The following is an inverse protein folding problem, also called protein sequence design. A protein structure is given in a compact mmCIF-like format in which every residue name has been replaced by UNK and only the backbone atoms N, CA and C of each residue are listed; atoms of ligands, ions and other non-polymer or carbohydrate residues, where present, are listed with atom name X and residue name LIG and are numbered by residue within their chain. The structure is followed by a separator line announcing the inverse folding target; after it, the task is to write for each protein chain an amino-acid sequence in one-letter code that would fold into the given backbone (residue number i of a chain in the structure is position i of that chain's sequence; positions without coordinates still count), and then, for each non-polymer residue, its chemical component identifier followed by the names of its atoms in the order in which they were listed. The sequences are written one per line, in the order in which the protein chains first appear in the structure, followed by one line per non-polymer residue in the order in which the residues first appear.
data_IF_180544644806
#
_entry.id   IF_180544644806
#
_cell.length_a   1.000
_cell.length_b   1.000
_cell.length_c   1.000
_cell.angle_alpha   90.00
_cell.angle_beta   90.00
_cell.angle_gamma   90.00
#
_symmetry.space_group_name_H-M   'P 1'
#
loop_
_entity.id
_entity.type
_entity.pdbx_description
1 polymer ?
#
# COMPACT_ATOMS: atom_id res chain seq x y z
N UNK A 1 -21.18 0.99 -60.32
CA UNK A 1 -20.18 -0.28 -59.93
C UNK A 1 -19.36 0.77 -58.75
N UNK A 2 -19.36 0.04 -57.63
CA UNK A 2 -18.37 0.97 -56.94
C UNK A 2 -16.74 -0.12 -56.80
N UNK A 3 -15.82 0.70 -57.21
CA UNK A 3 -14.93 -0.22 -57.65
C UNK A 3 -13.89 -0.57 -56.72
N UNK A 4 -13.49 -1.71 -56.25
CA UNK A 4 -13.40 -2.79 -55.32
C UNK A 4 -11.83 -1.81 -54.43
N UNK A 5 -11.35 -0.96 -55.02
CA UNK A 5 -10.31 -0.02 -54.36
C UNK A 5 -11.21 0.90 -53.54
N UNK A 6 -12.47 1.51 -53.79
CA UNK A 6 -13.10 2.22 -52.82
C UNK A 6 -13.34 1.51 -51.52
N UNK A 7 -13.82 0.07 -51.64
CA UNK A 7 -14.10 -1.16 -50.23
C UNK A 7 -12.73 -0.96 -49.49
N UNK A 8 -11.75 -1.41 -49.85
CA UNK A 8 -10.34 -1.08 -49.36
C UNK A 8 -9.94 -0.07 -48.86
N UNK A 9 -9.99 0.83 -49.05
CA UNK A 9 -10.28 2.78 -48.64
C UNK A 9 -11.00 3.10 -47.18
N UNK A 10 -12.28 2.23 -47.73
CA UNK A 10 -13.36 2.52 -46.39
C UNK A 10 -13.02 1.77 -45.30
N UNK A 11 -12.33 0.30 -45.71
CA UNK A 11 -12.10 -0.87 -44.51
C UNK A 11 -11.27 0.04 -43.76
N UNK A 12 -9.75 0.86 -44.73
CA UNK A 12 -8.73 1.04 -43.77
C UNK A 12 -9.11 2.64 -42.95
N UNK A 13 -10.13 2.87 -43.17
CA UNK A 13 -10.20 4.34 -42.49
C UNK A 13 -11.21 3.79 -41.23
N UNK A 14 -12.16 2.86 -41.31
CA UNK A 14 -12.80 2.22 -40.52
C UNK A 14 -11.73 1.73 -39.34
N UNK A 15 -10.58 0.77 -39.81
CA UNK A 15 -9.82 0.34 -38.89
C UNK A 15 -8.69 1.56 -38.23
N UNK A 16 -8.43 2.37 -38.62
CA UNK A 16 -7.81 3.42 -38.14
C UNK A 16 -8.57 3.73 -37.30
N UNK A 17 -9.93 4.49 -37.46
CA UNK A 17 -10.78 5.13 -36.34
C UNK A 17 -11.18 4.19 -35.14
N UNK A 18 -11.38 2.56 -35.42
CA UNK A 18 -10.61 1.77 -34.17
C UNK A 18 -10.14 1.24 -33.10
N UNK A 19 -8.76 1.72 -34.23
CA UNK A 19 -7.35 1.59 -33.00
C UNK A 19 -7.22 3.28 -32.63
N UNK A 20 -7.78 4.76 -32.90
CA UNK A 20 -8.03 5.61 -32.53
C UNK A 20 -8.81 5.12 -31.23
N UNK A 21 -9.95 4.95 -30.90
CA UNK A 21 -11.07 4.75 -30.01
C UNK A 21 -9.77 3.60 -28.93
N UNK A 22 -9.83 2.89 -29.60
CA UNK A 22 -8.83 1.57 -28.33
C UNK A 22 -7.62 2.54 -27.90
N UNK A 23 -7.15 3.60 -28.04
CA UNK A 23 -5.91 4.29 -27.42
C UNK A 23 -6.59 5.00 -26.97
N UNK A 24 -7.78 5.69 -27.12
CA UNK A 24 -8.49 6.82 -26.04
C UNK A 24 -9.12 5.80 -24.86
N UNK A 25 -9.48 4.48 -25.03
CA UNK A 25 -9.84 3.48 -23.83
C UNK A 25 -8.96 3.42 -23.19
N UNK A 26 -7.50 3.22 -23.50
CA UNK A 26 -6.18 3.02 -22.80
C UNK A 26 -6.34 3.77 -21.88
N UNK A 27 -5.98 5.32 -22.51
CA UNK A 27 -5.58 6.20 -21.76
C UNK A 27 -6.60 6.65 -20.72
N UNK A 28 -7.34 6.55 -20.86
CA UNK A 28 -8.54 6.50 -19.49
C UNK A 28 -9.07 5.79 -18.26
N UNK A 29 -8.39 4.45 -18.85
CA UNK A 29 -8.23 3.25 -17.68
C UNK A 29 -6.74 3.35 -17.17
N UNK A 30 -5.76 4.25 -17.28
CA UNK A 30 -4.58 4.22 -17.15
C UNK A 30 -4.66 5.85 -16.06
N UNK A 31 -5.34 6.36 -16.33
CA UNK A 31 -5.51 7.61 -15.21
C UNK A 31 -6.34 7.46 -14.20
N UNK A 32 -6.96 6.35 -14.18
CA UNK A 32 -8.17 5.98 -13.49
C UNK A 32 -7.29 5.01 -12.83
N UNK A 33 -6.51 4.02 -12.88
CA UNK A 33 -5.44 3.38 -12.01
C UNK A 33 -4.94 3.76 -11.40
N UNK A 34 -4.14 5.18 -11.85
CA UNK A 34 -2.87 6.31 -11.18
C UNK A 34 -3.82 6.53 -9.92
N UNK A 35 -4.85 7.16 -10.24
CA UNK A 35 -6.28 7.84 -8.93
C UNK A 35 -6.30 6.90 -8.10
N UNK A 36 -6.43 5.33 -7.88
CA UNK A 36 -6.84 4.38 -7.01
C UNK A 36 -5.35 3.73 -6.53
N UNK A 37 -4.40 3.88 -7.60
CA UNK A 37 -3.02 3.93 -6.81
C UNK A 37 -2.80 4.73 -5.64
N UNK A 38 -2.53 5.71 -5.93
CA UNK A 38 -2.73 7.48 -4.92
C UNK A 38 -3.36 7.01 -3.70
N UNK A 39 -4.99 6.95 -3.75
CA UNK A 39 -5.64 6.40 -2.46
C UNK A 39 -5.25 5.71 -2.18
N UNK A 40 -4.69 4.23 -2.05
CA UNK A 40 -4.35 3.38 -1.23
C UNK A 40 -2.89 3.65 -0.64
N UNK A 41 -2.07 4.20 -1.16
CA UNK A 41 -0.93 5.14 -0.25
C UNK A 41 -1.23 6.04 1.12
N UNK A 42 -2.43 7.02 0.28
CA UNK A 42 -2.80 7.87 1.16
C UNK A 42 -3.40 7.57 2.42
N UNK A 43 -4.00 6.32 2.22
CA UNK A 43 -4.88 5.81 3.32
C UNK A 43 -4.05 4.97 4.49
N UNK A 44 -2.95 4.12 3.91
CA UNK A 44 -2.13 3.75 4.65
C UNK A 44 -1.64 4.75 5.67
N UNK A 45 -1.03 6.23 5.04
CA UNK A 45 -0.01 7.42 5.88
C UNK A 45 -1.14 7.39 7.27
N UNK A 46 -2.20 7.82 6.57
CA UNK A 46 -3.80 8.55 7.17
C UNK A 46 -3.63 7.18 8.64
N UNK A 47 -3.83 6.05 8.39
CA UNK A 47 -3.98 5.05 9.27
C UNK A 47 -2.54 4.86 10.33
N UNK A 48 -1.43 5.07 9.79
CA UNK A 48 -0.47 4.86 10.19
C UNK A 48 0.06 5.85 11.07
N UNK A 49 -0.66 7.32 11.10
CA UNK A 49 -0.38 8.57 12.00
C UNK A 49 -1.68 8.21 12.95
N UNK A 50 -2.49 8.20 12.91
CA UNK A 50 -3.66 7.68 13.73
C UNK A 50 -3.28 6.75 14.88
N UNK A 51 -2.73 5.50 14.31
CA UNK A 51 -2.50 4.66 14.86
C UNK A 51 -0.87 4.96 16.03
N UNK A 52 0.17 5.56 15.54
CA UNK A 52 1.15 6.13 16.10
C UNK A 52 0.50 7.11 17.06
N UNK A 53 -0.50 8.45 16.46
CA UNK A 53 -0.79 9.63 18.11
C UNK A 53 -1.74 8.76 18.49
N UNK A 54 -3.20 7.73 18.38
CA UNK A 54 -3.88 7.80 19.39
C UNK A 54 -3.52 6.02 20.08
N UNK A 55 -3.04 5.43 19.92
CA UNK A 55 -2.86 4.22 20.27
C UNK A 55 -1.15 4.12 20.96
N UNK A 56 -0.31 4.13 19.89
CA UNK A 56 1.14 3.69 20.35
C UNK A 56 1.50 4.46 21.40
N UNK A 57 1.55 6.19 21.13
CA UNK A 57 2.15 6.85 21.60
C UNK A 57 0.96 7.12 23.48
N UNK A 58 0.05 6.72 23.72
CA UNK A 58 -0.49 6.98 24.65
C UNK A 58 -0.38 5.53 25.58
N UNK A 59 -0.34 4.71 25.13
CA UNK A 59 -0.08 2.87 25.69
C UNK A 59 1.57 3.19 26.17
N UNK A 60 2.11 3.54 25.43
CA UNK A 60 3.77 3.76 25.69
C UNK A 60 3.78 4.73 26.93
N UNK A 61 3.16 6.12 27.11
CA UNK A 61 2.87 6.56 28.32
C UNK A 61 2.37 6.26 29.24
N UNK A 62 1.15 5.63 29.27
CA UNK A 62 0.51 5.36 30.51
C UNK A 62 0.75 3.89 30.71
N UNK A 63 1.57 3.10 29.90
CA UNK A 63 1.62 1.70 29.99
C UNK A 63 3.37 1.36 30.45
N UNK A 64 4.13 2.27 29.69
CA UNK A 64 5.24 2.07 29.67
C UNK A 64 5.76 0.55 28.52
N UNK A 65 4.49 0.47 27.61
CA UNK A 65 4.64 -0.50 26.96
C UNK A 65 3.52 -0.88 26.01
N UNK A 66 3.64 -1.16 24.91
CA UNK A 66 2.79 -1.40 23.54
C UNK A 66 1.99 -2.84 23.69
N UNK A 67 0.79 -3.25 23.54
CA UNK A 67 0.25 -4.04 23.23
C UNK A 67 0.08 -4.02 21.25
N UNK A 68 0.91 -4.96 21.00
CA UNK A 68 0.31 -5.54 19.16
C UNK A 68 -0.29 -6.59 19.45
N UNK A 69 -1.47 -6.89 18.73
CA UNK A 69 -2.25 -8.48 18.40
C UNK A 69 -1.46 -8.55 17.31
N UNK A 70 -1.29 -9.70 17.14
CA UNK A 70 -0.38 -10.45 16.08
C UNK A 70 -1.28 -11.87 15.72
N UNK A 71 -1.97 -11.78 15.19
CA UNK A 71 -3.34 -13.11 15.11
C UNK A 71 -3.58 -13.47 16.51
N UNK A 72 -3.03 -14.35 17.02
CA UNK A 72 -3.89 -15.31 18.25
C UNK A 72 -2.80 -14.47 19.48
N UNK A 73 -1.49 -13.84 19.12
CA UNK A 73 -0.54 -13.33 19.89
C UNK A 73 -0.53 -12.22 20.45
N UNK A 74 -0.46 -11.59 21.48
CA UNK A 74 -0.16 -10.25 21.72
C UNK A 74 0.98 -10.46 22.28
N UNK A 75 2.06 -9.78 21.68
CA UNK A 75 3.35 -8.67 21.69
C UNK A 75 3.30 -7.84 22.30
N UNK A 76 4.09 -7.51 23.45
CA UNK A 76 4.39 -6.19 24.11
C UNK A 76 5.97 -5.84 24.22
N UNK A 77 5.77 -4.63 23.15
CA UNK A 77 6.87 -3.44 22.97
C UNK A 77 7.12 -2.77 24.30
N UNK A 78 8.47 -3.03 24.32
CA UNK A 78 8.82 -1.77 25.53
C UNK A 78 10.21 -1.23 25.31
N UNK A 79 9.70 0.21 25.71
CA UNK A 79 11.13 1.06 25.26
C UNK A 79 12.33 0.05 25.53
N UNK A 80 13.30 0.06 24.84
CA UNK A 80 14.81 -0.21 24.89
C UNK A 80 15.64 0.85 25.87
N UNK A 81 15.94 0.11 27.03
CA UNK A 81 16.82 0.90 27.56
C UNK A 81 18.29 0.47 27.59
N UNK A 82 18.96 0.75 27.13
CA UNK A 82 20.96 0.02 26.46
C UNK A 82 21.14 -0.12 27.64
N UNK A 83 21.18 0.75 29.11
CA UNK A 83 21.50 0.45 30.68
C UNK A 83 20.87 -0.57 31.20
N UNK A 84 20.14 -1.49 31.06
CA UNK A 84 19.59 -2.70 31.41
C UNK A 84 20.51 -3.77 30.91
N UNK A 85 20.96 -3.92 29.56
CA UNK A 85 22.09 -5.27 28.85
C UNK A 85 23.02 -4.88 29.67
N UNK A 86 23.91 -3.69 30.42
CA UNK A 86 24.69 -3.75 31.42
C UNK A 86 24.67 -4.41 32.95
N UNK A 87 23.27 -4.49 33.27
CA UNK A 87 22.66 -5.34 34.53
C UNK A 87 22.03 -6.70 34.33
N UNK A 88 22.11 -7.61 33.56
CA UNK A 88 21.55 -8.30 32.84
C UNK A 88 22.88 -9.41 33.73
N UNK A 89 22.72 -10.11 35.11
CA UNK A 89 23.70 -11.06 35.88
C UNK A 89 23.52 -12.55 34.94
N UNK A 90 24.43 -12.94 34.30
CA UNK A 90 24.43 -13.93 33.91
C UNK A 90 23.51 -15.09 34.43
N UNK A 91 22.67 -15.80 33.51
CA UNK A 91 21.55 -16.69 34.35
C UNK A 91 23.13 -17.74 34.83
N UNK A 92 22.80 -17.89 35.73
CA UNK A 92 23.39 -18.95 36.74
C UNK A 92 23.00 -20.15 36.04
N UNK A 93 23.43 -21.00 35.60
CA UNK A 93 23.21 -22.66 34.97
C UNK A 93 22.67 -23.37 36.48
N UNK A 94 21.71 -23.78 36.20
CA UNK A 94 21.40 -25.38 37.60
C UNK A 94 22.05 -26.17 36.61
N UNK A 95 22.95 -26.93 37.88
CA UNK A 95 23.75 -28.09 38.15
C UNK A 95 22.80 -29.29 37.80
#
# INVERSE_FOLDING_TARGET
MRTETDKTRLIVKILIAVVVLLAIIVLYLVVIQQQYNNFVDQKRIEGIDLFISQILIPQLQTNGYVQLPIGNQTLYLAPFNPEQLSQQPAAETPQ
#
